data_IF_502340599689
#
_entry.id   IF_502340599689
#
_cell.length_a   1.000
_cell.length_b   1.000
_cell.length_c   1.000
_cell.angle_alpha   90.00
_cell.angle_beta   90.00
_cell.angle_gamma   90.00
#
_symmetry.space_group_name_H-M   'P 1'
#
loop_
_entity.id
_entity.type
_entity.pdbx_description
1 polymer ?
#
# COMPACT_ATOMS: atom_id res chain seq x y z
N UNK A 1 0.51 -4.12 2.27
CA UNK A 1 0.76 -2.58 1.79
C UNK A 1 1.64 -2.68 1.07
N UNK A 2 2.63 -2.07 1.20
CA UNK A 2 3.71 -2.26 -0.10
C UNK A 2 3.38 -2.42 -1.55
N UNK A 3 3.44 -3.64 -1.59
CA UNK A 3 3.41 -4.43 -2.67
C UNK A 3 1.94 -3.93 -3.73
N UNK A 4 0.67 -3.33 -2.65
CA UNK A 4 -0.44 -2.82 -3.62
C UNK A 4 -0.34 -1.65 -3.81
N UNK A 5 0.54 -0.60 -2.98
CA UNK A 5 0.64 1.03 -3.47
C UNK A 5 1.73 0.75 -4.93
N UNK A 6 2.44 -0.53 -4.74
CA UNK A 6 3.52 -0.12 -5.75
C UNK A 6 2.65 -0.58 -7.37
N UNK A 7 2.22 -1.64 -7.00
CA UNK A 7 1.55 -2.06 -7.81
C UNK A 7 0.61 -0.80 -8.62
N UNK A 8 -0.31 -0.16 -8.11
CA UNK A 8 -1.14 1.19 -8.16
C UNK A 8 -0.34 2.24 -9.11
N UNK A 9 1.28 2.59 -8.51
CA UNK A 9 1.99 3.56 -8.79
C UNK A 9 2.82 3.42 -9.75
N UNK A 10 2.61 1.63 -10.33
CA UNK A 10 3.38 1.20 -11.65
C UNK A 10 2.61 1.25 -12.68
N UNK A 11 0.91 0.75 -12.06
CA UNK A 11 -0.23 1.03 -13.53
C UNK A 11 -0.33 2.80 -13.80
N UNK A 12 -0.31 3.64 -12.89
CA UNK A 12 -0.05 5.35 -13.16
C UNK A 12 0.83 5.69 -13.94
N UNK A 13 1.83 5.04 -13.97
CA UNK A 13 3.59 5.82 -14.18
C UNK A 13 4.01 5.08 -15.50
N UNK A 14 3.35 3.54 -15.77
CA UNK A 14 4.50 2.51 -15.96
C UNK A 14 5.68 1.75 -16.22
N UNK A 15 6.36 3.15 -14.94
CA UNK A 15 7.75 2.80 -14.51
C UNK A 15 7.79 1.50 -13.60
N UNK A 16 8.96 0.31 -13.98
CA UNK A 16 9.41 -0.24 -13.12
C UNK A 16 10.48 -0.41 -12.54
N UNK A 17 10.76 -0.31 -11.14
CA UNK A 17 12.31 0.01 -10.73
C UNK A 17 11.84 -0.41 -9.19
N UNK A 18 12.89 -1.19 -9.00
CA UNK A 18 13.67 -1.53 -7.19
C UNK A 18 14.07 -0.47 -6.02
N UNK A 19 12.85 -0.02 -5.44
CA UNK A 19 12.60 1.08 -4.90
C UNK A 19 12.32 0.76 -3.39
N UNK A 20 12.70 -0.18 -2.71
CA UNK A 20 12.07 -1.03 -1.61
C UNK A 20 12.21 0.52 -0.64
N UNK A 21 13.40 1.21 0.19
CA UNK A 21 13.68 2.14 0.81
C UNK A 21 12.70 3.71 0.30
N UNK A 22 12.09 3.32 -0.55
CA UNK A 22 11.26 4.84 -0.91
C UNK A 22 9.90 3.92 -0.57
N UNK A 23 9.49 3.42 -0.35
CA UNK A 23 8.16 2.97 -0.28
C UNK A 23 7.83 3.07 1.29
N UNK A 24 7.44 4.36 2.28
CA UNK A 24 7.38 4.72 3.28
C UNK A 24 6.23 4.36 3.41
N UNK A 25 5.89 3.83 4.90
CA UNK A 25 4.67 2.79 5.15
C UNK A 25 4.69 3.42 6.44
N UNK A 26 2.54 3.43 6.74
CA UNK A 26 2.71 4.13 7.48
C UNK A 26 1.10 2.98 8.28
N UNK A 27 1.35 2.54 9.89
CA UNK A 27 -0.47 2.43 10.20
C UNK A 27 -1.03 3.08 11.11
N UNK A 28 -2.17 3.44 10.76
CA UNK A 28 -3.31 4.37 11.04
C UNK A 28 -4.03 3.68 12.59
N UNK A 29 -3.82 2.27 12.32
CA UNK A 29 -5.07 1.45 12.45
C UNK A 29 -5.44 0.12 12.52
N UNK A 30 -5.18 -0.75 13.69
CA UNK A 30 -4.75 -2.35 13.69
C UNK A 30 -5.74 -2.63 14.73
N UNK A 31 -6.00 -3.77 14.37
CA UNK A 31 -6.78 -4.82 15.66
C UNK A 31 -6.56 -6.68 14.71
N UNK A 32 -6.79 -7.61 15.50
CA UNK A 32 -5.84 -8.47 15.46
C UNK A 32 -6.59 -9.46 14.25
N UNK A 33 -7.44 -8.91 12.88
CA UNK A 33 -7.50 -9.73 11.58
C UNK A 33 -7.31 -8.26 10.69
N UNK A 34 -7.18 -7.23 10.83
CA UNK A 34 -7.27 -6.08 10.23
C UNK A 34 -6.46 -5.02 10.39
N UNK A 35 -5.89 -4.07 9.77
CA UNK A 35 -5.13 -3.04 9.24
C UNK A 35 -5.26 -1.90 8.51
N UNK A 36 -5.41 -0.74 8.85
CA UNK A 36 -5.59 0.10 7.83
C UNK A 36 -4.24 0.96 8.42
N UNK A 37 -3.80 1.78 6.75
CA UNK A 37 -2.59 2.32 6.64
C UNK A 37 -2.64 3.39 5.18
N UNK A 38 -1.06 3.77 4.83
CA UNK A 38 -1.20 4.62 4.02
C UNK A 38 0.34 4.01 3.17
N UNK A 39 1.04 4.22 2.29
CA UNK A 39 1.77 4.21 1.63
C UNK A 39 2.27 5.10 0.99
N UNK A 40 3.42 6.15 0.91
CA UNK A 40 3.85 6.99 0.04
C UNK A 40 5.01 6.54 -0.82
N UNK A 41 5.02 6.75 -1.86
CA UNK A 41 5.50 6.03 -2.71
C UNK A 41 5.68 7.19 -4.05
N UNK A 42 6.76 7.54 -4.16
CA UNK A 42 7.98 8.75 -5.26
C UNK A 42 6.91 9.98 -5.16
N UNK A 43 6.62 10.23 -3.67
CA UNK A 43 5.68 11.10 -2.98
C UNK A 43 3.82 11.07 -3.79
N UNK A 44 3.68 10.37 -3.68
CA UNK A 44 1.86 9.93 -3.98
C UNK A 44 1.38 8.91 -3.06
N UNK A 45 0.43 9.53 -2.56
CA UNK A 45 -0.13 8.86 -1.24
C UNK A 45 -0.96 7.66 -1.76
N UNK A 46 -0.74 6.60 -0.90
CA UNK A 46 -1.76 5.43 -0.93
C UNK A 46 -2.09 4.88 0.08
N UNK A 47 -3.93 5.01 0.55
CA UNK A 47 -4.77 4.59 1.41
C UNK A 47 -4.88 2.95 1.53
N UNK A 48 -4.39 2.13 2.45
CA UNK A 48 -4.45 0.66 2.70
C UNK A 48 -5.28 0.51 3.19
N UNK A 49 -6.18 -1.08 3.34
CA UNK A 49 -7.07 -1.96 3.80
C UNK A 49 -6.68 -3.42 3.66
N UNK A 50 -6.25 -3.80 4.69
CA UNK A 50 -5.41 -4.84 4.99
C UNK A 50 -6.40 -5.92 5.91
N UNK A 51 -6.73 -7.16 5.40
CA UNK A 51 -6.94 -8.54 5.92
C UNK A 51 -6.13 -9.18 6.51
N UNK A 52 -6.22 -9.87 7.86
CA UNK A 52 -5.04 -10.84 7.80
C UNK A 52 -6.10 -11.59 8.51
N UNK A 53 -5.54 -13.29 8.18
CA UNK A 53 -6.21 -14.21 8.44
C UNK A 53 -5.16 -15.46 8.39
N UNK A 54 -6.17 -16.66 8.87
CA UNK A 54 -4.97 -17.94 8.93
C UNK A 54 -4.04 -18.17 7.63
N UNK A 55 -5.21 -17.85 6.52
CA UNK A 55 -4.68 -18.86 5.19
C UNK A 55 -4.20 -17.53 4.56
N UNK A 56 -4.27 -16.73 4.82
CA UNK A 56 -4.05 -15.05 3.49
C UNK A 56 -3.61 -13.75 4.09
N UNK A 57 -3.01 -13.00 4.11
CA UNK A 57 -2.80 -11.53 4.33
C UNK A 57 -2.96 -11.03 2.82
N UNK A 58 -4.58 -9.94 2.61
CA UNK A 58 -4.93 -9.10 1.43
C UNK A 58 -5.07 -8.32 1.69
N UNK A 59 -4.36 -7.11 1.04
CA UNK A 59 -4.11 -5.99 0.96
C UNK A 59 -4.70 -5.23 0.09
N UNK A 60 -5.75 -4.14 -0.25
CA UNK A 60 -6.69 -3.12 -1.14
C UNK A 60 -5.41 -1.98 -0.69
N UNK A 61 -4.91 -1.26 -1.90
CA UNK A 61 -4.46 0.39 -1.98
C UNK A 61 -5.80 0.92 -2.91
N UNK A 62 -5.73 2.26 -2.44
CA UNK A 62 -6.42 3.30 -3.20
C UNK A 62 -5.57 4.42 -3.32
N UNK A 63 -5.60 5.33 -4.30
CA UNK A 63 -4.87 6.64 -4.13
C UNK A 63 -5.83 7.64 -3.91
N UNK A 64 -5.42 8.76 -3.79
CA UNK A 64 -6.08 10.03 -3.63
C UNK A 64 -6.66 10.57 -5.04
N UNK A 65 -7.96 11.07 -4.55
CA UNK A 65 -8.33 11.58 -5.94
C UNK A 65 -8.05 12.66 -6.18
N UNK A 66 -7.34 13.10 -7.03
CA UNK A 66 -6.99 14.36 -8.07
C UNK A 66 -8.21 14.64 -8.43
#
# INVERSE_FOLDING_TARGET
>A
MKEAAYKIWNRQTGIRKYIPLKLRCSVHKRSSCKARGEVICEGKRYYTKTIVSPDFIHTIAAGELV
#
